data_IF_133079958992
#
_entry.id   IF_133079958992
#
_cell.length_a   1.000
_cell.length_b   1.000
_cell.length_c   1.000
_cell.angle_alpha   90.00
_cell.angle_beta   90.00
_cell.angle_gamma   90.00
#
_symmetry.space_group_name_H-M   'P 1'
#
loop_
_entity.id
_entity.type
_entity.pdbx_description
1 polymer ?
#
# COMPACT_ATOMS: atom_id res chain seq x y z
N UNK A 1 -11.22 21.85 0.88
CA UNK A 1 -12.35 22.09 1.61
C UNK A 1 -12.94 23.27 1.88
N UNK A 2 -14.56 23.95 1.39
CA UNK A 2 -15.08 25.09 1.76
C UNK A 2 -15.51 25.65 3.16
N UNK A 3 -14.55 26.39 3.78
CA UNK A 3 -14.99 26.87 5.10
C UNK A 3 -16.04 27.00 5.14
N UNK A 4 -17.23 26.77 4.89
CA UNK A 4 -18.79 27.24 4.76
C UNK A 4 -19.10 25.32 5.67
N UNK A 5 -18.40 24.45 4.49
CA UNK A 5 -19.21 23.38 4.67
C UNK A 5 -18.33 22.81 6.14
N UNK A 6 -17.55 23.30 6.77
CA UNK A 6 -16.63 22.53 8.03
C UNK A 6 -17.41 23.14 9.48
N UNK A 7 -17.93 24.76 9.04
CA UNK A 7 -18.72 25.25 9.98
C UNK A 7 -20.31 24.14 10.28
N UNK A 8 -20.68 23.63 8.92
CA UNK A 8 -22.05 23.24 8.78
C UNK A 8 -21.86 21.69 9.67
N UNK A 9 -20.66 20.95 9.33
CA UNK A 9 -20.24 20.03 10.11
C UNK A 9 -20.18 19.95 11.79
N UNK A 10 -19.40 21.04 12.08
CA UNK A 10 -19.08 21.35 13.54
C UNK A 10 -20.91 21.92 14.06
N UNK A 11 -22.01 22.00 13.54
CA UNK A 11 -22.91 22.82 13.92
C UNK A 11 -24.08 21.73 14.02
N UNK A 12 -23.86 20.20 13.79
CA UNK A 12 -25.04 19.17 13.50
C UNK A 12 -24.74 18.50 14.97
N UNK A 13 -25.22 17.78 15.81
CA UNK A 13 -25.12 17.09 16.76
C UNK A 13 -24.81 15.69 16.15
N UNK A 14 -24.12 14.86 17.69
CA UNK A 14 -24.40 13.50 17.70
C UNK A 14 -25.69 13.05 17.49
N UNK A 15 -26.44 13.02 17.60
CA UNK A 15 -27.64 12.64 17.46
C UNK A 15 -28.75 12.94 15.94
N UNK A 16 -28.23 14.11 15.31
CA UNK A 16 -28.69 14.17 14.49
C UNK A 16 -27.42 13.31 12.97
N UNK A 17 -27.03 12.04 14.09
CA UNK A 17 -26.01 11.42 12.59
C UNK A 17 -27.00 10.34 12.38
N UNK A 18 -27.69 9.90 11.40
CA UNK A 18 -28.29 9.00 10.38
C UNK A 18 -27.26 7.68 10.50
N UNK A 19 -27.89 6.47 11.22
CA UNK A 19 -27.30 5.25 10.84
C UNK A 19 -27.93 4.18 10.25
N UNK A 20 -29.04 4.82 9.87
CA UNK A 20 -30.07 3.76 9.02
C UNK A 20 -28.98 2.55 8.16
N UNK A 21 -27.79 3.43 7.37
CA UNK A 21 -27.41 2.77 6.56
C UNK A 21 -26.20 1.89 7.18
N UNK A 22 -25.52 1.99 8.47
CA UNK A 22 -24.65 1.17 8.71
C UNK A 22 -25.25 1.37 10.28
N UNK A 23 -25.35 -0.45 10.56
CA UNK A 23 -25.64 -0.50 11.52
C UNK A 23 -25.13 -0.93 12.59
N UNK A 24 -24.75 -0.74 14.01
CA UNK A 24 -23.59 -1.17 15.17
C UNK A 24 -22.64 -2.40 15.09
N UNK A 25 -21.65 -2.16 15.28
CA UNK A 25 -21.34 -3.39 15.01
C UNK A 25 -20.75 -4.24 16.48
N UNK A 26 -21.43 -5.47 16.44
CA UNK A 26 -22.07 -5.52 17.35
C UNK A 26 -21.05 -7.28 17.73
N UNK A 27 -20.96 -7.84 18.92
CA UNK A 27 -20.24 -9.00 19.47
C UNK A 27 -19.91 -10.39 18.13
N UNK A 28 -21.39 -10.42 17.39
CA UNK A 28 -21.76 -11.32 16.31
C UNK A 28 -21.05 -10.95 15.24
N UNK A 29 -21.33 -10.01 14.67
CA UNK A 29 -20.44 -9.35 13.38
C UNK A 29 -18.98 -9.98 13.51
N UNK A 30 -18.26 -9.10 15.03
CA UNK A 30 -16.85 -9.79 15.28
C UNK A 30 -16.80 -11.67 15.58
N UNK A 31 -17.66 -12.16 15.89
CA UNK A 31 -17.74 -13.40 15.85
C UNK A 31 -17.09 -14.35 14.35
N UNK A 32 -17.37 -13.74 13.67
CA UNK A 32 -17.53 -14.22 12.11
C UNK A 32 -16.78 -13.17 11.43
N UNK A 33 -15.95 -12.09 11.55
CA UNK A 33 -15.11 -11.32 10.73
C UNK A 33 -13.34 -12.02 10.90
N UNK A 34 -13.31 -12.01 9.50
CA UNK A 34 -12.09 -12.85 9.03
C UNK A 34 -11.58 -11.58 9.22
N UNK A 35 -9.95 -11.74 10.09
CA UNK A 35 -9.24 -10.98 10.79
C UNK A 35 -8.37 -11.04 9.42
N UNK A 36 -8.24 -10.27 8.03
CA UNK A 36 -7.02 -10.07 7.21
C UNK A 36 -5.76 -9.39 7.87
N UNK A 37 -4.88 -10.61 7.96
CA UNK A 37 -3.65 -10.24 8.44
C UNK A 37 -3.08 -9.92 7.15
N UNK A 38 -2.62 -8.49 6.97
CA UNK A 38 -1.55 -8.28 6.33
C UNK A 38 -0.73 -9.14 5.66
N UNK A 39 0.04 -9.97 4.99
CA UNK A 39 1.11 -10.72 5.07
C UNK A 39 2.68 -9.96 4.49
N UNK A 40 3.24 -9.44 5.36
CA UNK A 40 4.15 -8.42 4.98
C UNK A 40 4.38 -9.78 4.26
N UNK A 41 4.78 -9.91 3.04
CA UNK A 41 5.27 -10.88 2.11
C UNK A 41 6.80 -10.27 1.48
N UNK A 42 7.61 -9.84 2.46
CA UNK A 42 8.74 -9.43 2.43
C UNK A 42 9.70 -9.77 3.24
N UNK A 43 10.80 -10.68 2.85
CA UNK A 43 11.69 -11.28 3.68
C UNK A 43 12.81 -10.19 3.84
N UNK A 44 12.96 -10.25 5.35
CA UNK A 44 14.07 -9.54 5.35
C UNK A 44 15.48 -9.90 5.28
N UNK A 45 16.45 -9.23 4.22
CA UNK A 45 17.95 -10.09 4.24
C UNK A 45 18.58 -8.57 3.93
N UNK A 46 20.07 -9.41 3.71
CA UNK A 46 20.91 -8.60 4.01
C UNK A 46 22.09 -9.50 2.54
N UNK A 47 21.68 -7.97 1.66
CA UNK A 47 22.21 -7.74 0.53
C UNK A 47 23.59 -7.10 0.35
N UNK A 48 24.43 -7.10 -0.25
CA UNK A 48 25.63 -6.40 -0.49
C UNK A 48 25.04 -5.62 -1.62
N UNK A 49 25.12 -4.10 -1.60
CA UNK A 49 24.94 -3.23 -2.83
C UNK A 49 25.78 -1.95 -2.40
N UNK A 50 26.37 -1.71 -3.87
CA UNK A 50 27.34 -0.35 -4.03
C UNK A 50 26.98 0.53 -3.17
N UNK A 51 27.93 1.16 -2.81
CA UNK A 51 27.56 2.48 -2.03
C UNK A 51 27.12 3.68 -2.64
N UNK A 52 27.79 4.03 -4.23
CA UNK A 52 27.04 5.01 -4.95
C UNK A 52 25.23 4.76 -5.74
N UNK A 53 25.60 3.33 -5.72
CA UNK A 53 23.87 2.89 -5.94
C UNK A 53 22.92 3.31 -4.60
N UNK A 54 23.13 2.58 -4.00
CA UNK A 54 22.53 2.74 -2.62
C UNK A 54 21.93 4.66 -1.94
N UNK A 55 23.35 5.20 -2.26
CA UNK A 55 22.96 6.55 -2.04
C UNK A 55 22.02 7.14 -3.32
N UNK A 56 22.05 7.03 -4.56
CA UNK A 56 21.46 6.79 -5.42
C UNK A 56 19.48 7.18 -4.80
N UNK A 57 19.39 5.83 -4.32
CA UNK A 57 18.06 5.07 -4.17
C UNK A 57 17.96 6.07 -3.00
N UNK A 58 18.26 6.38 -1.52
CA UNK A 58 18.41 7.02 -1.02
C UNK A 58 17.83 8.50 -1.40
N UNK A 59 18.66 9.31 -2.22
CA UNK A 59 18.41 10.65 -2.53
C UNK A 59 17.40 10.53 -3.57
N UNK A 60 16.75 9.84 -4.08
CA UNK A 60 15.37 9.33 -5.02
C UNK A 60 14.38 9.31 -4.16
N UNK A 61 14.55 8.23 -2.99
CA UNK A 61 13.20 8.00 -2.04
C UNK A 61 13.12 9.47 -1.74
N UNK A 62 14.25 10.08 -1.25
CA UNK A 62 13.69 11.32 -0.76
C UNK A 62 13.37 12.70 -0.95
N UNK A 63 13.66 12.55 -2.82
CA UNK A 63 13.06 13.65 -3.33
C UNK A 63 11.55 13.05 -4.33
N UNK A 64 11.11 12.24 -3.76
CA UNK A 64 9.99 11.30 -4.11
C UNK A 64 8.92 11.09 -2.86
N UNK A 65 8.15 11.78 -2.02
CA UNK A 65 7.34 11.50 -0.94
C UNK A 65 6.19 10.80 -1.23
N UNK A 66 6.15 10.51 -2.23
CA UNK A 66 5.01 9.60 -2.48
C UNK A 66 5.53 7.77 -2.27
N UNK A 67 6.95 8.12 -2.20
CA UNK A 67 7.50 7.02 -1.68
C UNK A 67 7.73 6.72 -0.59
N UNK A 68 7.72 5.21 0.23
CA UNK A 68 7.84 4.80 1.94
C UNK A 68 9.26 4.54 2.19
N UNK A 69 9.92 5.46 1.11
CA UNK A 69 12.00 5.36 1.50
C UNK A 69 12.40 4.61 0.88
N UNK A 70 13.41 4.57 0.85
CA UNK A 70 14.85 3.64 -0.13
C UNK A 70 14.38 2.43 -0.51
N UNK A 71 13.84 1.36 0.31
CA UNK A 71 13.97 -0.01 0.75
C UNK A 71 12.59 -0.12 -0.27
N UNK A 72 11.71 0.37 -0.31
CA UNK A 72 10.59 0.45 -1.39
C UNK A 72 10.42 0.18 -2.63
N UNK A 73 11.27 1.27 -2.80
CA UNK A 73 12.24 1.85 -4.16
C UNK A 73 12.65 0.60 -5.03
N UNK A 74 13.73 0.15 -3.77
CA UNK A 74 14.67 -0.79 -4.38
C UNK A 74 13.97 -2.39 -4.05
N UNK A 75 12.54 -2.65 -3.76
CA UNK A 75 12.00 -3.47 -3.90
C UNK A 75 11.25 -3.12 -5.32
N UNK A 76 10.84 -2.23 -5.42
CA UNK A 76 9.67 -2.55 -6.75
C UNK A 76 10.76 -2.28 -7.94
N UNK A 77 11.93 -1.75 -8.19
CA UNK A 77 13.08 -1.98 -9.03
C UNK A 77 13.00 -3.39 -9.14
N UNK A 78 13.40 -4.13 -8.22
CA UNK A 78 13.69 -5.35 -8.39
C UNK A 78 12.29 -6.64 -8.79
N UNK A 79 11.26 -5.88 -8.32
CA UNK A 79 10.05 -6.85 -8.79
C UNK A 79 9.76 -6.58 -10.47
N UNK A 80 10.11 -4.93 -10.76
CA UNK A 80 9.99 -4.69 -12.25
C UNK A 80 10.84 -5.76 -12.93
N UNK A 81 12.32 -5.52 -12.59
CA UNK A 81 13.04 -5.95 -13.41
C UNK A 81 12.89 -7.92 -13.47
N UNK A 82 12.47 -8.58 -12.54
CA UNK A 82 11.79 -9.96 -12.84
C UNK A 82 11.16 -10.24 -13.35
N UNK A 83 9.59 -9.09 -13.14
CA UNK A 83 8.75 -9.33 -13.98
C UNK A 83 8.86 -9.03 -15.30
N UNK A 84 9.64 -8.23 -16.02
CA UNK A 84 9.93 -7.58 -17.30
C UNK A 84 11.11 -9.04 -18.13
N UNK A 85 11.68 -10.12 -17.32
CA UNK A 85 12.82 -11.14 -17.41
C UNK A 85 11.65 -12.26 -17.62
N UNK A 86 10.87 -12.51 -16.36
CA UNK A 86 9.96 -13.05 -16.76
C UNK A 86 8.91 -13.39 -18.01
N UNK A 87 8.29 -12.46 -18.20
CA UNK A 87 7.59 -12.16 -19.25
C UNK A 87 8.20 -12.61 -21.09
N UNK A 88 9.59 -12.51 -20.71
CA UNK A 88 10.75 -12.42 -22.04
C UNK A 88 11.33 -13.74 -22.16
N UNK A 89 10.54 -14.90 -20.86
CA UNK A 89 10.97 -16.20 -20.54
C UNK A 89 9.81 -17.19 -20.65
N UNK A 90 8.88 -16.50 -21.54
CA UNK A 90 7.83 -17.40 -21.72
C UNK A 90 7.63 -18.13 -23.30
N UNK A 91 8.49 -19.35 -23.73
CA UNK A 91 8.31 -19.90 -25.04
C UNK A 91 7.17 -20.70 -24.47
N UNK A 92 6.17 -20.47 -24.48
CA UNK A 92 4.69 -21.08 -25.02
C UNK A 92 3.77 -20.90 -25.99
N UNK A 93 4.27 -20.33 -26.78
CA UNK A 93 3.47 -19.95 -27.86
C UNK A 93 4.12 -20.85 -29.38
N UNK A 94 4.39 -22.11 -29.56
CA UNK A 94 4.47 -23.16 -30.18
C UNK A 94 4.14 -24.17 -29.91
N UNK A 95 3.35 -24.73 -30.63
CA UNK A 95 2.78 -25.65 -30.89
C UNK A 95 1.32 -26.29 -29.79
N UNK A 96 -0.13 -26.44 -30.37
CA UNK A 96 -0.96 -26.85 -30.87
C UNK A 96 -2.12 -26.28 -31.09
#
# INVERSE_FOLDING_TARGET
>A
MSEERARELLAKSDEDIDFSDIPELDEAFFKNAKLVKRQPNTEAISIRVDTDTLEWFRTTAENHPEIRGYQTLINDVLRTYVTHQTSNSDPKQSLT
#
